data_IF_122553469505
#
_entry.id   IF_122553469505
#
_cell.length_a   1.000
_cell.length_b   1.000
_cell.length_c   1.000
_cell.angle_alpha   90.00
_cell.angle_beta   90.00
_cell.angle_gamma   90.00
#
_symmetry.space_group_name_H-M   'P 1'
#
loop_
_entity.id
_entity.type
_entity.pdbx_description
1 polymer ?
#
# COMPACT_ATOMS: atom_id res chain seq x y z
N UNK A 1 1.93 1.31 -32.52
CA UNK A 1 2.06 0.04 -32.52
C UNK A 1 4.00 0.03 -32.43
N UNK A 2 3.89 -0.08 -31.11
CA UNK A 2 5.89 0.44 -30.85
C UNK A 2 5.82 -1.20 -30.44
N UNK A 3 7.16 -1.20 -31.40
CA UNK A 3 8.14 -2.40 -31.66
C UNK A 3 8.74 -2.29 -30.57
N UNK A 4 8.21 -3.37 -29.68
CA UNK A 4 9.44 -4.04 -28.39
C UNK A 4 10.87 -4.38 -29.19
N UNK A 5 11.75 -3.73 -28.72
CA UNK A 5 12.92 -3.99 -28.56
C UNK A 5 13.83 -4.86 -27.83
N UNK A 6 13.88 -6.27 -28.99
CA UNK A 6 14.02 -7.53 -28.24
C UNK A 6 15.56 -7.25 -27.24
N UNK A 7 15.54 -7.46 -26.21
CA UNK A 7 16.63 -7.74 -25.24
C UNK A 7 17.51 -8.79 -25.83
N UNK A 8 18.54 -8.04 -25.68
CA UNK A 8 19.76 -9.14 -25.89
C UNK A 8 19.80 -10.64 -24.91
N UNK A 9 20.07 -11.64 -25.04
CA UNK A 9 19.43 -12.72 -24.24
C UNK A 9 20.48 -12.97 -23.40
N UNK A 10 21.44 -12.38 -23.24
CA UNK A 10 22.59 -12.09 -22.12
C UNK A 10 21.73 -10.62 -20.91
N UNK A 11 21.51 -9.69 -21.61
CA UNK A 11 20.82 -8.67 -20.21
C UNK A 11 19.70 -9.44 -20.00
N UNK A 12 18.74 -10.57 -20.82
CA UNK A 12 17.88 -11.12 -19.83
C UNK A 12 17.76 -11.89 -18.59
N UNK A 13 18.65 -13.01 -19.31
CA UNK A 13 19.56 -13.72 -17.97
C UNK A 13 20.19 -12.96 -16.74
N UNK A 14 20.97 -12.07 -16.84
CA UNK A 14 21.50 -11.32 -16.25
C UNK A 14 20.08 -10.91 -15.15
N UNK A 15 19.18 -10.49 -15.73
CA UNK A 15 18.05 -9.87 -14.80
C UNK A 15 17.50 -11.08 -14.16
N UNK A 16 16.96 -12.22 -14.92
CA UNK A 16 16.82 -13.71 -14.29
C UNK A 16 17.59 -13.77 -13.14
N UNK A 17 18.81 -13.82 -12.93
CA UNK A 17 19.79 -14.54 -12.27
C UNK A 17 19.88 -13.65 -10.93
N UNK A 18 19.50 -11.76 -11.19
CA UNK A 18 19.83 -11.29 -9.56
C UNK A 18 18.17 -11.24 -9.90
N UNK A 19 17.46 -11.50 -10.05
CA UNK A 19 16.11 -11.61 -9.17
C UNK A 19 15.27 -12.66 -8.66
N UNK A 20 16.28 -13.99 -9.04
CA UNK A 20 16.20 -14.94 -8.33
C UNK A 20 17.38 -15.69 -7.28
N UNK A 21 18.50 -14.64 -7.21
CA UNK A 21 18.97 -14.26 -5.61
C UNK A 21 18.74 -13.12 -5.03
N UNK A 22 17.59 -12.33 -5.45
CA UNK A 22 17.26 -11.34 -4.17
C UNK A 22 16.00 -11.96 -3.75
N UNK A 23 15.03 -13.21 -4.76
CA UNK A 23 14.65 -13.81 -4.35
C UNK A 23 14.47 -14.54 -3.01
N UNK A 24 15.69 -15.69 -3.27
CA UNK A 24 16.35 -16.31 -2.26
C UNK A 24 16.88 -15.92 -0.76
N UNK A 25 17.18 -14.40 -1.03
CA UNK A 25 18.19 -14.19 -0.09
C UNK A 25 17.55 -13.39 0.81
N UNK A 26 16.35 -12.72 -0.08
CA UNK A 26 15.77 -11.39 1.05
C UNK A 26 14.40 -11.54 1.03
N UNK A 27 13.71 -12.43 0.90
CA UNK A 27 12.41 -13.18 0.50
C UNK A 27 11.15 -11.95 0.44
N UNK A 28 12.01 -11.59 -1.07
CA UNK A 28 10.95 -10.20 -1.59
C UNK A 28 9.60 -11.06 -2.18
N UNK A 29 8.56 -9.83 -1.85
CA UNK A 29 7.19 -10.05 -2.44
C UNK A 29 7.81 -10.16 -3.79
N UNK A 30 6.52 -10.99 -4.67
CA UNK A 30 6.15 -10.94 -6.29
C UNK A 30 6.27 -9.74 -6.78
N UNK A 31 5.58 -8.75 -6.10
CA UNK A 31 5.47 -7.31 -7.41
C UNK A 31 6.49 -6.63 -6.60
N UNK A 32 7.53 -7.09 -5.95
CA UNK A 32 9.33 -6.22 -5.93
C UNK A 32 9.90 -6.48 -7.09
N UNK A 33 9.77 -7.93 -7.16
CA UNK A 33 10.98 -8.99 -7.78
C UNK A 33 10.05 -8.09 -9.21
N UNK A 34 8.75 -8.01 -10.02
CA UNK A 34 8.17 -7.58 -10.71
C UNK A 34 8.66 -6.27 -11.26
N UNK A 35 8.72 -5.70 -10.19
CA UNK A 35 8.97 -4.35 -10.45
C UNK A 35 10.58 -4.17 -10.67
N UNK A 36 11.40 -4.80 -9.97
CA UNK A 36 12.59 -4.66 -10.51
C UNK A 36 13.22 -5.27 -11.60
N UNK A 37 12.49 -5.88 -12.11
CA UNK A 37 12.43 -6.97 -13.65
C UNK A 37 12.07 -5.68 -14.73
N UNK A 38 11.42 -5.13 -14.18
CA UNK A 38 10.57 -4.23 -15.54
C UNK A 38 11.53 -2.82 -15.18
N UNK A 39 11.55 -2.64 -14.00
CA UNK A 39 13.27 -1.32 -14.18
C UNK A 39 14.21 -1.58 -15.03
N UNK A 40 14.98 -2.86 -14.89
CA UNK A 40 16.03 -3.12 -15.59
C UNK A 40 15.62 -3.63 -16.69
N UNK A 41 14.76 -4.38 -17.51
CA UNK A 41 14.16 -4.49 -18.68
C UNK A 41 13.99 -3.09 -19.29
N UNK A 42 13.31 -1.85 -18.85
CA UNK A 42 13.13 -0.79 -19.74
C UNK A 42 14.88 -0.32 -19.34
N UNK A 43 15.56 -0.38 -18.63
CA UNK A 43 17.32 0.08 -18.37
C UNK A 43 18.42 -0.16 -20.04
N UNK A 44 17.74 -1.89 -19.87
CA UNK A 44 18.78 -2.90 -20.86
C UNK A 44 18.27 -2.30 -22.32
N UNK A 45 16.60 -2.46 -22.43
CA UNK A 45 15.98 -0.98 -23.95
C UNK A 45 16.73 0.06 -24.30
N UNK A 46 16.77 1.04 -23.08
CA UNK A 46 17.83 2.20 -23.27
C UNK A 46 18.93 2.17 -23.85
N UNK A 47 19.54 0.76 -23.18
CA UNK A 47 21.21 0.84 -23.65
C UNK A 47 21.27 0.08 -24.75
N UNK A 48 20.02 -0.26 -25.66
CA UNK A 48 20.35 -1.09 -26.90
C UNK A 48 21.00 -2.25 -26.96
N UNK A 49 22.10 -2.50 -27.67
CA UNK A 49 23.13 -3.68 -27.47
C UNK A 49 24.19 -3.41 -26.26
N UNK A 50 24.32 -2.62 -25.88
CA UNK A 50 25.28 -2.36 -24.59
C UNK A 50 24.88 -3.56 -23.19
N UNK A 51 25.94 -4.43 -22.91
CA UNK A 51 24.91 -4.96 -21.65
C UNK A 51 25.41 -4.52 -20.73
N UNK A 52 24.17 -4.99 -19.90
CA UNK A 52 24.21 -4.46 -18.27
C UNK A 52 25.73 -4.45 -17.62
N UNK A 53 26.49 -5.61 -17.68
CA UNK A 53 28.06 -5.55 -17.33
C UNK A 53 28.92 -4.46 -17.83
N UNK A 54 28.58 -3.79 -18.65
CA UNK A 54 29.54 -3.19 -19.48
C UNK A 54 28.85 -1.63 -19.14
N UNK A 55 28.00 -1.20 -18.38
CA UNK A 55 27.40 -0.07 -17.80
C UNK A 55 28.13 0.66 -17.10
N UNK A 56 28.81 2.30 -17.48
CA UNK A 56 29.68 3.02 -16.74
C UNK A 56 28.26 4.16 -16.19
N UNK A 57 29.08 4.83 -15.02
CA UNK A 57 28.67 6.22 -14.53
C UNK A 57 27.45 7.11 -15.94
N UNK A 58 27.98 6.99 -17.09
CA UNK A 58 27.38 8.14 -17.28
C UNK A 58 25.98 7.63 -18.55
N UNK A 59 26.48 6.36 -18.11
CA UNK A 59 24.82 5.65 -18.87
C UNK A 59 23.72 5.50 -17.91
N UNK A 60 23.70 5.49 -17.21
CA UNK A 60 22.90 5.57 -15.67
C UNK A 60 22.37 7.06 -15.68
N UNK A 61 23.24 8.33 -15.93
CA UNK A 61 23.05 9.55 -15.69
C UNK A 61 22.10 10.17 -16.64
N UNK A 62 22.34 9.64 -17.90
CA UNK A 62 22.01 9.56 -19.51
C UNK A 62 20.77 8.88 -19.32
N UNK A 63 19.87 7.93 -18.69
CA UNK A 63 19.48 7.10 -18.39
C UNK A 63 18.31 7.56 -17.47
N UNK A 64 18.32 7.91 -16.26
CA UNK A 64 18.16 8.80 -15.50
C UNK A 64 17.16 10.67 -16.29
N UNK A 65 18.36 11.23 -17.05
CA UNK A 65 17.74 12.41 -17.69
C UNK A 65 16.53 12.04 -18.68
N UNK A 66 16.54 11.06 -19.36
CA UNK A 66 15.69 10.72 -20.40
C UNK A 66 14.59 10.03 -20.22
N UNK A 67 14.39 9.31 -18.90
CA UNK A 67 13.53 9.01 -17.65
C UNK A 67 12.38 10.67 -17.38
N UNK A 68 13.17 11.04 -17.02
CA UNK A 68 12.77 12.95 -16.46
C UNK A 68 12.57 13.68 -17.55
N UNK A 69 13.25 13.82 -18.90
CA UNK A 69 12.61 14.14 -20.21
C UNK A 69 11.17 13.48 -20.77
N UNK A 70 10.90 12.64 -20.41
CA UNK A 70 9.54 11.65 -20.71
C UNK A 70 8.53 11.62 -20.04
N UNK A 71 8.68 13.10 -19.06
CA UNK A 71 7.98 13.09 -17.67
C UNK A 71 7.84 11.95 -16.45
N UNK A 72 8.62 11.72 -16.41
CA UNK A 72 8.55 10.45 -15.44
C UNK A 72 8.88 11.72 -14.22
N UNK A 73 7.69 11.77 -12.93
CA UNK A 73 8.13 12.40 -11.43
C UNK A 73 9.57 11.63 -11.08
N UNK A 74 10.08 12.61 -10.31
CA UNK A 74 11.27 12.24 -9.84
C UNK A 74 11.28 11.58 -8.67
N UNK A 75 10.65 11.26 -8.07
CA UNK A 75 9.94 9.96 -7.11
C UNK A 75 9.99 8.60 -7.72
N UNK A 76 9.48 8.57 -9.02
CA UNK A 76 9.81 7.56 -9.86
C UNK A 76 10.84 7.15 -10.12
N UNK A 77 11.76 8.15 -11.28
CA UNK A 77 13.27 7.91 -11.17
C UNK A 77 14.01 7.83 -9.97
N UNK A 78 13.61 8.51 -8.65
CA UNK A 78 14.46 7.99 -7.27
C UNK A 78 14.43 6.46 -7.31
N UNK A 79 13.19 5.67 -7.36
CA UNK A 79 12.65 4.53 -7.43
C UNK A 79 13.33 3.40 -8.40
N UNK A 80 13.66 4.01 -9.40
CA UNK A 80 14.42 3.40 -10.40
C UNK A 80 16.17 3.35 -10.17
N UNK A 81 16.62 4.12 -9.82
CA UNK A 81 17.55 4.47 -9.40
C UNK A 81 17.93 3.28 -7.99
N UNK A 82 17.24 3.07 -6.97
CA UNK A 82 17.29 2.16 -6.28
C UNK A 82 17.65 0.97 -6.55
N UNK A 83 16.77 0.74 -7.92
CA UNK A 83 16.75 -0.57 -8.08
C UNK A 83 18.04 -1.18 -9.23
N UNK A 84 18.48 -0.02 -10.12
CA UNK A 84 19.97 -0.01 -9.93
C UNK A 84 20.98 -0.17 -9.14
N UNK A 85 20.89 0.43 -8.23
CA UNK A 85 21.74 0.65 -7.24
C UNK A 85 21.93 -1.25 -6.88
N UNK A 86 20.82 -1.00 -6.19
CA UNK A 86 20.22 -2.72 -5.94
C UNK A 86 21.83 -4.17 -7.21
N UNK A 87 20.83 -3.91 -7.97
CA UNK A 87 21.51 -4.87 -9.20
C UNK A 87 22.74 -4.52 -9.57
N UNK A 88 23.30 -3.42 -9.97
CA UNK A 88 24.92 -3.60 -9.52
C UNK A 88 25.79 -3.53 -7.89
N UNK A 89 25.43 -3.21 -7.15
CA UNK A 89 25.81 -4.12 -5.77
C UNK A 89 25.50 -5.40 -6.04
N UNK A 90 24.72 -6.17 -6.39
CA UNK A 90 24.66 -7.60 -6.51
C UNK A 90 25.56 -8.01 -7.46
N UNK A 91 25.68 -7.15 -8.94
CA UNK A 91 26.72 -7.77 -10.06
C UNK A 91 28.01 -7.47 -9.08
N UNK A 92 28.78 -6.32 -8.81
CA UNK A 92 29.76 -6.49 -8.55
C UNK A 92 30.18 -7.39 -7.00
N UNK A 93 29.54 -7.54 -6.04
CA UNK A 93 30.12 -8.98 -5.20
C UNK A 93 29.53 -10.57 -5.71
N UNK A 94 28.93 -10.41 -6.27
CA UNK A 94 28.71 -11.63 -7.69
C UNK A 94 30.45 -11.45 -8.73
N UNK A 95 30.92 -10.88 -8.54
CA UNK A 95 32.17 -10.37 -9.68
C UNK A 95 31.75 -10.81 -11.12
N UNK A 96 30.91 -10.18 -11.42
CA UNK A 96 30.43 -9.48 -13.13
C UNK A 96 30.89 -8.60 -13.38
N UNK A 97 30.99 -7.69 -12.33
CA UNK A 97 31.80 -6.56 -12.64
C UNK A 97 32.98 -5.62 -11.39
N UNK A 98 33.84 -5.00 -11.87
CA UNK A 98 34.41 -4.26 -10.70
C UNK A 98 34.29 -3.01 -10.21
N UNK A 99 33.27 -2.15 -10.61
CA UNK A 99 32.76 -0.87 -10.02
C UNK A 99 31.77 -1.25 -9.84
N UNK A 100 31.04 -0.46 -8.87
CA UNK A 100 29.40 0.51 -9.04
C UNK A 100 29.41 1.22 -9.80
N UNK A 101 28.92 1.47 -10.88
CA UNK A 101 28.27 2.84 -12.01
C UNK A 101 27.60 3.53 -11.42
N UNK A 102 26.52 3.20 -9.73
CA UNK A 102 25.52 4.09 -9.38
C UNK A 102 26.16 4.34 -8.12
N UNK A 103 27.57 4.09 -7.84
CA UNK A 103 28.01 4.71 -6.22
C UNK A 103 28.25 5.87 -6.24
N UNK A 104 28.41 7.04 -7.43
CA UNK A 104 28.92 8.22 -6.97
C UNK A 104 27.23 9.33 -8.05
N UNK A 105 26.18 8.18 -8.41
CA UNK A 105 24.96 8.58 -8.43
C UNK A 105 24.15 9.21 -7.85
N UNK A 106 24.04 10.52 -8.09
CA UNK A 106 23.02 11.58 -6.73
C UNK A 106 21.55 10.78 -7.37
N UNK A 107 20.62 10.64 -6.24
CA UNK A 107 18.97 10.63 -6.40
C UNK A 107 18.45 12.30 -7.01
N UNK A 108 17.52 12.11 -8.05
CA UNK A 108 17.32 12.91 -8.09
C UNK A 108 16.78 13.75 -7.10
N UNK A 109 16.75 15.06 -6.66
CA UNK A 109 16.27 15.91 -5.45
C UNK A 109 14.06 15.75 -6.05
N UNK A 110 13.80 15.45 -4.69
CA UNK A 110 12.31 15.15 -4.50
C UNK A 110 11.56 16.48 -3.95
N UNK A 111 11.52 16.91 -4.04
CA UNK A 111 10.49 18.31 -3.65
C UNK A 111 9.98 17.30 -2.53
N UNK A 112 9.89 18.05 -0.76
CA UNK A 112 8.81 17.29 -0.23
C UNK A 112 7.89 18.37 -0.13
N UNK A 113 6.82 17.76 -0.64
CA UNK A 113 5.52 18.47 -0.70
C UNK A 113 5.26 18.15 1.07
N UNK A 114 4.54 19.12 1.93
CA UNK A 114 4.16 18.99 3.29
C UNK A 114 2.64 18.17 2.90
N UNK A 115 3.24 17.16 3.46
CA UNK A 115 1.75 15.71 3.61
C UNK A 115 0.14 16.49 3.99
N UNK A 116 -0.50 16.45 2.90
CA UNK A 116 -1.95 17.22 2.98
C UNK A 116 -2.45 16.61 3.51
N UNK A 117 -2.79 16.53 4.71
CA UNK A 117 -3.71 15.62 5.73
C UNK A 117 -5.27 16.17 5.80
N UNK A 118 -5.90 16.01 5.78
CA UNK A 118 -6.97 15.81 5.71
C UNK A 118 -7.60 16.24 7.46
N UNK A 119 -8.34 16.93 7.56
CA UNK A 119 -8.78 17.19 9.09
C UNK A 119 -9.90 16.50 9.09
N UNK A 120 -10.83 16.05 10.45
CA UNK A 120 -11.49 15.42 11.08
C UNK A 120 -12.80 15.79 10.34
N UNK A 121 -13.33 17.30 9.93
CA UNK A 121 -14.03 17.54 9.73
C UNK A 121 -14.50 17.09 8.00
N UNK A 122 -13.43 17.03 7.23
CA UNK A 122 -13.44 16.52 5.76
C UNK A 122 -13.53 14.99 5.58
N UNK A 123 -12.53 14.31 6.79
CA UNK A 123 -13.15 12.91 6.96
C UNK A 123 -14.67 12.73 7.75
N UNK A 124 -15.28 13.21 7.99
CA UNK A 124 -16.81 13.37 8.39
C UNK A 124 -17.40 13.21 7.23
N UNK A 125 -17.24 14.47 6.59
CA UNK A 125 -17.88 14.83 5.05
C UNK A 125 -17.68 13.75 3.98
N UNK A 126 -16.51 13.18 4.01
CA UNK A 126 -16.50 12.33 2.75
C UNK A 126 -16.62 10.62 3.28
N UNK A 127 -16.77 10.55 5.13
CA UNK A 127 -17.79 9.15 5.22
C UNK A 127 -19.06 9.45 4.79
N UNK A 128 -19.35 10.48 5.33
CA UNK A 128 -21.29 10.51 5.18
C UNK A 128 -21.63 11.18 3.68
N UNK A 129 -20.42 11.05 2.69
CA UNK A 129 -21.01 11.35 1.01
C UNK A 129 -21.78 9.76 0.47
N UNK A 130 -21.01 8.38 0.77
CA UNK A 130 -22.08 7.62 0.34
C UNK A 130 -23.78 7.52 0.78
N UNK A 131 -24.49 7.14 0.06
CA UNK A 131 -26.09 7.31 -0.13
C UNK A 131 -26.20 5.47 0.53
N UNK A 132 -26.72 5.56 2.41
CA UNK A 132 -26.59 4.30 2.64
C UNK A 132 -28.10 3.78 2.65
N UNK A 133 -28.60 4.22 1.72
CA UNK A 133 -30.25 3.89 1.36
C UNK A 133 -29.70 2.71 0.25
N UNK A 134 -28.66 2.69 -0.52
CA UNK A 134 -28.16 1.64 -1.12
C UNK A 134 -27.75 0.70 -0.79
N UNK A 135 -27.88 -0.70 -1.57
CA UNK A 135 -26.99 -1.63 -0.74
C UNK A 135 -25.13 -1.19 -1.19
N UNK A 136 -25.01 -0.88 -2.40
CA UNK A 136 -23.60 -0.26 -2.86
C UNK A 136 -22.79 0.88 -1.80
N UNK A 137 -23.94 1.77 -1.52
CA UNK A 137 -24.07 2.50 -0.52
C UNK A 137 -23.23 2.40 1.05
N UNK A 138 -24.55 1.86 1.21
CA UNK A 138 -24.62 1.21 2.89
C UNK A 138 -22.99 0.07 3.14
N UNK A 139 -22.28 -0.31 1.60
CA UNK A 139 -20.99 -1.00 1.66
C UNK A 139 -19.76 -0.32 1.53
N UNK A 140 -20.09 1.12 0.96
CA UNK A 140 -19.22 1.95 0.78
C UNK A 140 -18.55 2.89 2.23
N UNK A 141 -20.10 3.26 2.93
CA UNK A 141 -20.05 3.71 4.03
C UNK A 141 -19.00 2.36 4.65
N UNK A 142 -19.15 1.33 5.00
CA UNK A 142 -19.18 0.04 6.01
C UNK A 142 -17.10 0.21 5.63
N UNK A 143 -17.06 0.31 4.56
CA UNK A 143 -15.44 0.10 4.20
C UNK A 143 -15.04 1.40 4.35
N UNK A 144 -15.62 3.02 4.70
CA UNK A 144 -14.63 4.00 4.34
C UNK A 144 -14.49 4.08 6.16
N UNK A 145 -15.73 3.76 6.64
CA UNK A 145 -15.33 3.93 8.47
C UNK A 145 -14.48 2.95 8.68
N UNK A 146 -14.37 1.72 8.04
CA UNK A 146 -13.04 0.49 9.04
C UNK A 146 -11.89 1.20 8.51
N UNK A 147 -12.02 1.47 7.33
CA UNK A 147 -10.37 2.07 6.88
C UNK A 147 -10.03 3.17 7.58
N UNK A 148 -10.71 3.91 8.10
CA UNK A 148 -10.51 4.96 9.16
C UNK A 148 -10.04 5.13 10.48
N UNK A 149 -10.89 4.09 11.16
CA UNK A 149 -10.98 3.52 12.34
C UNK A 149 -9.84 2.75 12.21
N UNK A 150 -9.12 1.97 11.55
CA UNK A 150 -8.39 1.12 11.73
C UNK A 150 -7.11 1.20 10.78
N UNK A 151 -6.79 2.09 10.00
CA UNK A 151 -5.28 2.95 9.45
C UNK A 151 -5.33 1.80 8.36
N UNK A 152 -6.00 0.41 8.01
CA UNK A 152 -5.23 -0.57 7.60
C UNK A 152 -5.35 -0.05 6.22
N UNK A 153 -3.93 -0.96 5.68
CA UNK A 153 -3.79 -0.83 4.00
C UNK A 153 -4.78 -1.08 3.19
N UNK A 154 -5.07 -0.66 1.81
CA UNK A 154 -5.70 -0.55 0.91
C UNK A 154 -6.16 -2.32 0.57
N UNK A 155 -5.18 -3.00 0.85
CA UNK A 155 -4.82 -4.29 0.05
C UNK A 155 -5.51 -5.29 1.24
N UNK A 156 -5.35 -4.52 2.71
CA UNK A 156 -5.82 -5.15 3.90
C UNK A 156 -7.47 -5.60 3.80
N UNK A 157 -7.76 -4.31 3.55
CA UNK A 157 -9.23 -4.06 3.61
C UNK A 157 -10.41 -4.28 2.94
N UNK A 158 -10.02 -4.47 1.26
CA UNK A 158 -10.26 -5.11 0.41
C UNK A 158 -10.36 -6.28 0.41
N UNK A 159 -9.16 -7.24 1.06
CA UNK A 159 -9.07 -9.02 1.21
C UNK A 159 -9.77 -9.25 2.19
N UNK A 160 -10.32 -8.52 3.24
CA UNK A 160 -10.52 -8.63 4.27
C UNK A 160 -11.72 -9.77 4.48
N UNK A 161 -11.71 -11.11 5.16
CA UNK A 161 -12.79 -12.14 5.36
C UNK A 161 -13.35 -11.61 6.46
N UNK A 162 -14.82 -12.65 6.59
CA UNK A 162 -15.21 -12.45 8.10
C UNK A 162 -14.87 -13.21 9.10
N UNK A 163 -13.78 -14.15 8.48
CA UNK A 163 -13.09 -15.04 9.55
C UNK A 163 -12.25 -13.96 10.13
N UNK A 164 -11.66 -12.90 9.94
CA UNK A 164 -10.73 -12.02 10.17
C UNK A 164 -11.50 -10.94 11.30
N UNK A 165 -12.56 -10.61 11.13
CA UNK A 165 -13.17 -9.82 12.13
C UNK A 165 -13.86 -10.31 12.94
N UNK A 166 -13.57 -10.27 14.61
CA UNK A 166 -14.64 -10.28 15.31
C UNK A 166 -15.54 -8.65 15.99
N UNK A 167 -16.87 -8.78 15.69
CA UNK A 167 -17.37 -7.24 16.18
C UNK A 167 -17.92 -7.13 17.62
N UNK A 168 -17.96 -8.59 18.02
CA UNK A 168 -18.46 -8.51 19.42
C UNK A 168 -17.07 -8.45 20.20
N UNK A 169 -15.99 -8.20 19.96
CA UNK A 169 -14.80 -7.73 20.31
C UNK A 169 -14.01 -6.61 20.24
N UNK A 170 -14.92 -6.19 19.07
CA UNK A 170 -14.01 -5.37 17.92
C UNK A 170 -12.65 -4.84 17.73
N UNK A 171 -12.84 -6.52 17.16
CA UNK A 171 -11.32 -6.36 16.65
C UNK A 171 -11.19 -6.82 15.26
N UNK A 172 -10.51 -6.56 14.16
CA UNK A 172 -9.54 -7.28 13.06
C UNK A 172 -8.77 -8.06 13.02
N UNK A 173 -8.11 -9.07 12.93
CA UNK A 173 -6.90 -9.78 12.55
C UNK A 173 -6.49 -9.91 11.26
N UNK A 174 -5.06 -9.56 11.01
CA UNK A 174 -4.49 -8.53 9.89
C UNK A 174 -3.31 -9.49 9.70
N UNK A 175 -3.35 -9.87 8.94
CA UNK A 175 -2.00 -10.80 7.99
C UNK A 175 -0.81 -10.44 7.51
N UNK A 176 0.31 -9.78 7.69
CA UNK A 176 1.13 -8.97 7.39
C UNK A 176 1.82 -9.33 6.57
N UNK A 177 3.35 -9.12 6.31
CA UNK A 177 3.91 -9.34 5.15
C UNK A 177 5.03 -10.70 6.64
N UNK A 178 5.36 -11.70 5.84
CA UNK A 178 6.08 -12.60 6.46
C UNK A 178 5.21 -13.37 6.80
N UNK A 179 4.51 -13.78 6.93
CA UNK A 179 3.03 -14.28 8.30
C UNK A 179 3.17 -14.04 9.61
N UNK A 180 3.45 -12.31 9.50
CA UNK A 180 3.01 -11.76 10.74
C UNK A 180 1.76 -11.13 11.25
N UNK A 181 0.91 -11.97 11.81
CA UNK A 181 -0.25 -11.55 12.53
C UNK A 181 -0.10 -10.15 13.54
N UNK A 182 -1.35 -9.19 13.19
CA UNK A 182 -1.74 -8.60 14.24
C UNK A 182 -3.05 -8.07 14.41
N UNK A 183 -3.34 -7.89 15.59
CA UNK A 183 -4.94 -7.32 16.00
C UNK A 183 -4.80 -5.98 15.80
N UNK A 184 -6.10 -5.44 15.23
CA UNK A 184 -6.10 -3.65 15.23
C UNK A 184 -7.84 -3.57 15.36
N UNK A 185 -8.15 -2.59 16.51
CA UNK A 185 -9.39 -2.26 17.51
C UNK A 185 -10.11 -1.57 16.13
N UNK A 186 -11.66 -1.76 16.25
CA UNK A 186 -12.36 -1.16 15.34
C UNK A 186 -12.86 -0.21 16.33
N UNK A 187 -13.52 0.81 15.96
CA UNK A 187 -14.29 1.85 16.84
C UNK A 187 -15.34 1.45 16.82
N UNK A 188 -16.44 2.06 17.47
CA UNK A 188 -17.71 1.39 17.68
C UNK A 188 -18.49 2.02 16.52
N UNK A 189 -18.17 3.20 15.92
CA UNK A 189 -19.15 3.84 14.72
C UNK A 189 -18.85 2.65 13.05
N UNK A 190 -17.27 1.95 13.31
CA UNK A 190 -16.82 1.09 12.68
C UNK A 190 -17.55 -0.18 12.34
N UNK A 191 -17.86 -0.78 13.57
CA UNK A 191 -18.88 -1.61 14.14
C UNK A 191 -20.13 -1.78 13.89
N UNK A 192 -20.90 -0.75 13.83
CA UNK A 192 -22.09 -0.20 13.87
C UNK A 192 -22.33 -0.55 12.49
N UNK A 193 -21.11 0.33 11.72
CA UNK A 193 -21.46 0.28 9.94
C UNK A 193 -21.57 -0.86 9.45
N UNK A 194 -20.78 -2.06 9.95
CA UNK A 194 -20.31 -3.05 9.44
C UNK A 194 -21.37 -3.69 9.24
N UNK A 195 -22.10 -3.91 10.86
CA UNK A 195 -22.90 -4.52 11.25
C UNK A 195 -23.99 -4.49 10.43
N UNK A 196 -24.75 -3.10 10.38
CA UNK A 196 -25.51 -2.77 8.92
C UNK A 196 -25.62 -2.90 7.86
N UNK A 197 -24.42 -2.86 7.33
CA UNK A 197 -23.77 -3.80 6.19
C UNK A 197 -24.41 -4.95 5.81
N UNK A 198 -23.84 -6.05 6.61
CA UNK A 198 -23.91 -7.38 6.75
C UNK A 198 -25.15 -7.80 7.15
N UNK A 199 -26.23 -7.17 7.60
CA UNK A 199 -27.66 -7.02 7.78
C UNK A 199 -28.72 -6.96 6.53
N UNK A 200 -28.12 -5.85 6.15
CA UNK A 200 -28.95 -4.87 4.95
C UNK A 200 -28.81 -5.04 3.90
N UNK A 201 -27.06 -5.13 3.45
CA UNK A 201 -26.74 -5.16 2.14
C UNK A 201 -25.97 -6.00 1.62
N UNK A 202 -25.54 -7.00 2.48
CA UNK A 202 -24.43 -7.94 1.97
C UNK A 202 -25.16 -9.16 1.02
N UNK A 203 -26.57 -9.70 1.13
CA UNK A 203 -27.13 -10.57 0.80
C UNK A 203 -27.36 -10.59 -0.69
N UNK A 204 -28.04 -8.85 -0.85
CA UNK A 204 -28.38 -8.68 -1.86
C UNK A 204 -27.32 -8.25 -2.83
N UNK A 205 -26.55 -7.87 -2.21
CA UNK A 205 -25.16 -7.85 -3.48
C UNK A 205 -24.58 -9.50 -3.71
N UNK A 206 -24.45 -10.00 -2.77
CA UNK A 206 -24.04 -11.69 -3.56
C UNK A 206 -25.24 -12.10 -4.38
N UNK A 207 -26.38 -11.85 -4.04
CA UNK A 207 -27.36 -12.44 -5.33
C UNK A 207 -27.00 -14.41 -5.64
N UNK A 208 -27.48 -14.82 -3.97
CA UNK A 208 -26.80 -16.09 -4.02
C UNK A 208 -25.61 -16.73 -4.25
N UNK A 209 -24.88 -16.10 -4.39
CA UNK A 209 -23.69 -16.33 -4.20
C UNK A 209 -22.74 -16.95 -2.60
N UNK A 210 -21.63 -17.17 -2.97
CA UNK A 210 -20.82 -17.78 -1.91
C UNK A 210 -19.59 -16.46 -1.72
N UNK A 211 -19.19 -16.00 -0.76
CA UNK A 211 -18.51 -15.06 -0.84
C UNK A 211 -17.58 -15.21 0.96
N UNK A 212 -16.44 -15.55 1.54
CA UNK A 212 -16.01 -14.92 2.74
C UNK A 212 -15.42 -13.78 2.88
N UNK A 213 -15.54 -12.72 1.62
CA UNK A 213 -15.18 -11.63 1.52
C UNK A 213 -16.15 -10.43 2.05
N UNK A 214 -15.47 -9.97 3.09
CA UNK A 214 -16.44 -9.43 4.35
C UNK A 214 -16.97 -8.40 3.22
N UNK A 215 -16.61 -7.29 2.63
CA UNK A 215 -16.80 -6.48 1.53
C UNK A 215 -16.42 -6.91 0.27
N UNK A 216 -18.50 -7.08 -0.45
CA UNK A 216 -18.36 -7.55 -1.67
C UNK A 216 -19.07 -6.79 -2.84
N UNK A 217 -18.45 -6.98 -3.82
CA UNK A 217 -18.59 -5.68 -5.42
C UNK A 217 -20.24 -6.35 -5.71
N UNK A 218 -20.92 -5.96 -6.42
CA UNK A 218 -22.21 -6.18 -7.20
C UNK A 218 -22.27 -7.41 -8.08
N UNK A 219 -21.08 -7.93 -8.07
CA UNK A 219 -20.56 -9.53 -8.75
C UNK A 219 -20.25 -10.53 -7.52
N UNK A 220 -20.85 -10.16 -6.26
CA UNK A 220 -20.63 -11.33 -5.68
C UNK A 220 -19.31 -11.68 -5.13
N UNK A 221 -18.07 -11.02 -5.65
CA UNK A 221 -16.54 -10.80 -5.85
C UNK A 221 -16.01 -10.31 -4.62
N UNK A 222 -14.80 -10.23 -4.21
CA UNK A 222 -13.95 -8.95 -3.56
C UNK A 222 -13.80 -7.63 -4.41
N UNK A 223 -13.59 -6.60 -3.56
CA UNK A 223 -13.31 -5.48 -4.45
C UNK A 223 -11.59 -5.49 -4.79
N UNK A 224 -11.19 -4.83 -5.95
CA UNK A 224 -9.76 -4.62 -6.26
C UNK A 224 -9.61 -3.53 -5.72
N UNK A 225 -8.16 -3.61 -5.32
CA UNK A 225 -7.61 -1.63 -5.05
C UNK A 225 -8.07 -1.00 -5.53
N UNK A 226 -7.80 -1.01 -7.42
CA UNK A 226 -8.17 0.14 -8.05
C UNK A 226 -9.59 1.01 -7.78
N UNK A 227 -10.62 -0.12 -7.80
CA UNK A 227 -11.88 -0.03 -7.89
C UNK A 227 -12.27 0.78 -6.16
N UNK A 228 -11.70 0.38 -5.03
CA UNK A 228 -11.53 1.53 -4.23
C UNK A 228 -10.94 2.23 -4.02
N UNK A 229 -9.68 2.70 -4.87
CA UNK A 229 -9.00 3.81 -4.96
C UNK A 229 -10.39 5.13 -6.08
N UNK A 230 -11.19 4.34 -6.48
CA UNK A 230 -11.65 4.76 -7.66
C UNK A 230 -12.92 5.69 -6.88
N UNK A 231 -13.45 4.86 -6.26
CA UNK A 231 -14.50 4.67 -5.00
C UNK A 231 -14.41 6.09 -3.86
N UNK A 232 -13.24 6.08 -3.45
CA UNK A 232 -12.53 7.01 -2.69
C UNK A 232 -12.59 8.70 -3.19
N UNK A 233 -12.12 8.47 -4.58
CA UNK A 233 -12.25 9.74 -5.29
C UNK A 233 -13.45 10.26 -5.58
N UNK A 234 -14.69 9.09 -6.08
CA UNK A 234 -16.08 9.65 -6.20
C UNK A 234 -16.50 10.37 -4.84
N UNK A 235 -16.33 9.87 -3.73
CA UNK A 235 -17.04 10.21 -2.63
C UNK A 235 -16.03 11.57 -2.27
N UNK A 236 -14.57 11.52 -2.31
CA UNK A 236 -13.95 13.04 -2.25
C UNK A 236 -14.90 13.95 -3.18
N UNK A 237 -15.27 13.56 -3.98
CA UNK A 237 -15.66 15.12 -5.31
C UNK A 237 -17.06 15.31 -4.53
N UNK A 238 -17.60 14.27 -4.10
CA UNK A 238 -19.40 14.72 -3.08
C UNK A 238 -19.21 15.23 -2.39
N UNK A 239 -18.14 15.10 -1.44
CA UNK A 239 -17.89 15.60 -0.13
C UNK A 239 -16.69 17.61 -0.81
N UNK A 240 -16.78 17.92 -2.06
CA UNK A 240 -16.32 19.08 -2.07
C UNK A 240 -14.53 19.18 -1.72
N UNK A 241 -14.57 18.18 -1.71
CA UNK A 241 -12.74 17.86 -1.15
C UNK A 241 -11.80 18.09 -2.40
N UNK A 242 -11.07 18.84 -2.58
CA UNK A 242 -10.30 19.39 -4.05
C UNK A 242 -8.75 18.91 -4.39
N UNK A 243 -8.54 18.23 -2.45
CA UNK A 243 -7.09 18.06 -2.27
C UNK A 243 -7.30 16.04 -3.32
N UNK A 244 -6.17 15.43 -3.73
CA UNK A 244 -5.77 14.62 -4.57
C UNK A 244 -5.93 13.41 -2.98
N UNK A 245 -7.04 12.54 -3.17
CA UNK A 245 -7.30 11.42 -2.01
C UNK A 245 -6.88 10.20 -2.87
N UNK A 246 -6.23 9.60 -1.94
CA UNK A 246 -6.09 8.40 -1.79
C UNK A 246 -5.91 7.56 -0.55
N UNK A 247 -5.94 6.19 -0.61
CA UNK A 247 -6.14 5.07 0.41
C UNK A 247 -5.33 5.48 1.72
N UNK A 248 -4.19 6.00 1.12
CA UNK A 248 -2.83 6.34 1.88
C UNK A 248 -3.53 7.74 2.79
N UNK A 249 -4.31 8.38 2.28
CA UNK A 249 -4.27 9.66 2.47
C UNK A 249 -5.23 9.71 4.03
N UNK A 250 -6.07 9.05 3.67
CA UNK A 250 -7.13 7.75 5.04
C UNK A 250 -6.57 7.60 6.14
N UNK A 251 -5.56 6.78 5.73
CA UNK A 251 -4.17 5.88 6.77
C UNK A 251 -3.01 7.23 7.36
N UNK A 252 -3.07 7.89 6.31
CA UNK A 252 -2.24 9.34 7.20
C UNK A 252 -3.20 10.11 7.90
N UNK A 253 -4.07 10.00 7.42
CA UNK A 253 -5.33 10.96 8.85
C UNK A 253 -5.71 10.49 9.30
N UNK A 254 -5.56 8.90 10.22
CA UNK A 254 -6.05 8.36 11.25
C UNK A 254 -4.85 8.22 12.03
N UNK A 255 -3.60 8.29 11.38
CA UNK A 255 -2.24 8.23 12.23
C UNK A 255 -2.26 10.09 12.88
N UNK A 256 -2.45 10.53 12.03
CA UNK A 256 -2.16 12.49 12.51
C UNK A 256 -3.48 12.51 13.49
N UNK A 257 -4.69 12.37 13.27
CA UNK A 257 -5.53 12.05 14.19
C UNK A 257 -5.46 11.27 15.61
N UNK A 258 -4.88 10.48 15.86
CA UNK A 258 -4.54 10.41 16.77
C UNK A 258 -3.51 10.58 17.62
N UNK A 259 -2.42 11.01 17.02
CA UNK A 259 -1.64 11.48 17.55
C UNK A 259 -2.04 12.90 18.16
N UNK A 260 -2.81 13.73 17.31
CA UNK A 260 -3.64 15.32 17.90
C UNK A 260 -4.18 15.02 18.74
N UNK A 261 -4.97 13.71 19.41
CA UNK A 261 -5.67 13.56 20.03
C UNK A 261 -4.71 13.25 21.75
N UNK A 262 -3.56 12.65 21.32
CA UNK A 262 -2.47 12.45 22.48
C UNK A 262 -2.08 10.88 22.88
N UNK A 263 -2.05 10.49 21.26
CA UNK A 263 -1.59 9.05 21.35
C UNK A 263 -0.54 9.16 21.55
N UNK A 264 -0.04 8.27 21.29
CA UNK A 264 2.24 8.04 21.51
C UNK A 264 2.24 7.62 20.25
N UNK A 265 3.23 7.74 19.59
CA UNK A 265 3.75 7.55 18.50
C UNK A 265 3.92 5.80 18.25
N UNK A 266 4.65 4.87 19.23
CA UNK A 266 4.77 3.60 19.00
C UNK A 266 3.67 3.02 19.21
N UNK A 267 2.76 3.54 19.95
CA UNK A 267 1.22 2.62 20.24
C UNK A 267 0.95 3.12 18.44
N UNK A 268 0.63 4.10 17.88
CA UNK A 268 0.32 4.15 16.32
C UNK A 268 0.69 3.82 15.42
N UNK A 269 1.98 3.77 15.40
CA UNK A 269 3.09 2.47 14.51
C UNK A 269 3.22 0.91 14.91
N UNK A 270 2.39 0.56 16.29
CA UNK A 270 2.27 -0.85 16.12
C UNK A 270 0.87 -0.96 15.73
N UNK A 271 -0.66 -0.17 15.34
CA UNK A 271 -1.54 -0.52 14.61
C UNK A 271 -1.30 -0.46 13.68
N UNK A 272 -0.63 0.34 13.20
CA UNK A 272 0.01 0.40 11.59
C UNK A 272 0.89 -0.68 11.27
N UNK A 273 0.83 -1.20 11.80
CA UNK A 273 1.77 -2.74 11.46
C UNK A 273 3.40 -2.35 11.23
N UNK A 274 3.91 -1.26 11.41
CA UNK A 274 5.59 -1.20 11.20
C UNK A 274 6.34 -2.62 11.83
N UNK A 275 7.48 -2.53 10.91
CA UNK A 275 7.85 -4.24 11.15
C UNK A 275 8.86 -3.88 12.14
N UNK A 276 9.44 -3.25 13.08
CA UNK A 276 10.59 -3.33 13.72
C UNK A 276 10.19 -4.07 15.15
N UNK A 277 9.04 -4.16 15.57
CA UNK A 277 8.58 -3.93 16.92
C UNK A 277 8.05 -5.30 17.00
N UNK A 278 8.75 -6.12 17.80
CA UNK A 278 8.52 -7.74 18.17
C UNK A 278 7.87 -8.06 17.83
N UNK A 279 6.44 -8.88 17.04
CA UNK A 279 5.26 -9.27 16.92
C UNK A 279 4.79 -10.39 18.72
N UNK A 280 5.26 -10.92 18.88
CA UNK A 280 5.23 -11.52 19.94
C UNK A 280 4.68 -11.28 20.86
N UNK A 281 4.56 -9.91 21.70
CA UNK A 281 3.69 -8.70 22.57
C UNK A 281 2.78 -8.55 22.48
N UNK A 282 2.12 -9.24 21.11
CA UNK A 282 0.62 -8.26 20.71
C UNK A 282 -0.51 -9.11 20.75
N UNK A 283 -0.30 -10.25 21.09
CA UNK A 283 -1.33 -11.41 20.96
C UNK A 283 -1.62 -11.10 22.73
N UNK A 284 -1.02 -11.05 23.72
CA UNK A 284 -1.52 -11.07 25.28
C UNK A 284 -3.17 -10.63 25.67
N UNK A 285 -4.21 -11.09 26.45
CA UNK A 285 -5.19 -9.83 26.53
C UNK A 285 -5.09 -9.16 26.86
N UNK A 286 -4.05 -8.41 27.46
CA UNK A 286 -3.56 -7.47 28.14
C UNK A 286 -3.03 -6.12 27.26
N UNK A 287 -2.34 -6.64 26.49
CA UNK A 287 -1.89 -5.78 25.18
C UNK A 287 -3.10 -5.48 24.00
N UNK A 288 -4.24 -6.31 23.80
CA UNK A 288 -5.61 -6.46 23.19
C UNK A 288 -6.10 -4.93 23.42
N UNK A 289 -6.13 -4.72 24.78
CA UNK A 289 -7.56 -4.44 25.65
C UNK A 289 -6.40 -2.77 25.79
N UNK A 290 -5.61 -2.91 26.38
CA UNK A 290 -5.07 -1.77 26.02
C UNK A 290 -4.97 -0.79 25.00
N UNK A 291 -4.54 -1.76 23.24
CA UNK A 291 -5.09 -0.77 22.12
C UNK A 291 -6.31 -0.72 22.20
N UNK A 292 -7.07 -1.12 22.72
CA UNK A 292 -8.82 -0.86 22.65
C UNK A 292 -8.92 0.34 23.10
N UNK A 293 -8.23 0.53 24.61
CA UNK A 293 -8.61 1.54 25.64
C UNK A 293 -7.65 2.98 24.62
N UNK A 294 -7.07 2.32 24.26
CA UNK A 294 -6.37 3.85 23.18
C UNK A 294 -6.47 4.39 22.53
N UNK A 295 -7.20 3.22 21.35
CA UNK A 295 -7.97 3.45 20.22
C UNK A 295 -8.99 4.04 20.41
N UNK A 296 -10.02 3.99 21.83
CA UNK A 296 -11.49 4.46 22.10
C UNK A 296 -11.12 5.89 22.54
N UNK A 297 -10.12 5.94 23.13
CA UNK A 297 -9.33 7.01 24.12
C UNK A 297 -9.03 8.43 23.18
N UNK A 298 -8.63 7.75 21.87
CA UNK A 298 -7.94 8.96 21.13
C UNK A 298 -8.25 8.62 19.40
N UNK A 299 -9.12 8.27 19.49
CA UNK A 299 -9.75 7.81 17.94
C UNK A 299 -10.47 8.98 18.01
N UNK A 300 -11.07 9.67 16.80
CA UNK A 300 -12.24 10.74 17.19
C UNK A 300 -13.33 9.75 16.72
N UNK A 301 -13.30 8.71 16.30
CA UNK A 301 -14.83 8.00 16.10
C UNK A 301 -14.45 6.36 17.03
N UNK A 302 -13.59 6.20 17.96
CA UNK A 302 -13.48 5.13 19.16
C UNK A 302 -14.53 4.57 19.87
#
# INVERSE_FOLDING_TARGET
MSAKKDISSSNADLIDLFTDAVWVESGLSKNTLAAYRSDLTTFAQFLQAKSLHLVEQVDIQRFLAALLAQGMKSSSSARVLSTLRRFYRYAVRERMMQNDPCAQVRSPKQGRPLPKTLSERQVTELLEAPDVMTSLGLRDRAMLETLYATGLRVSELVMLTLLEINLDVGVVRIVGKGNKERLVPLGEQAIDWIQRYQQRARDDLLKMQRSDALFVTARGGPMTRQAFWHLIKKYALMAGIRQTLSPHTLRHAFATHLINHGADLRSVQMLLGHADLSTTQIYTHIARERLQALHMRHHPRG
#
